data_IF_283241046061
#
_entry.id   IF_283241046061
#
_cell.length_a   1.000
_cell.length_b   1.000
_cell.length_c   1.000
_cell.angle_alpha   90.00
_cell.angle_beta   90.00
_cell.angle_gamma   90.00
#
_symmetry.space_group_name_H-M   'P 1'
#
loop_
_entity.id
_entity.type
_entity.pdbx_description
1 polymer ?
#
# COMPACT_ATOMS: atom_id res chain seq x y z
N UNK A 1 17.02 15.07 0.76
CA UNK A 1 16.47 15.11 1.72
C UNK A 1 15.30 16.25 1.59
N UNK A 2 16.36 17.61 1.54
CA UNK A 2 15.21 19.03 1.15
C UNK A 2 14.37 18.62 0.22
N UNK A 3 13.15 18.92 -0.02
CA UNK A 3 12.33 19.21 -1.16
C UNK A 3 11.77 17.98 -1.61
N UNK A 4 11.93 17.09 -0.64
CA UNK A 4 11.40 15.40 -0.84
C UNK A 4 10.83 14.66 -0.18
N UNK A 5 11.85 14.46 1.23
CA UNK A 5 11.72 13.98 2.09
C UNK A 5 11.17 14.53 3.69
N UNK A 6 11.97 15.41 3.84
CA UNK A 6 11.87 16.54 5.11
C UNK A 6 12.32 18.15 5.00
N UNK A 7 11.82 18.90 5.41
CA UNK A 7 12.13 20.31 5.38
C UNK A 7 12.38 20.99 6.90
N UNK A 8 13.45 21.92 6.42
CA UNK A 8 13.84 22.84 7.80
C UNK A 8 15.06 21.54 8.97
N UNK A 9 15.01 20.84 7.96
CA UNK A 9 16.20 19.71 8.35
C UNK A 9 16.89 20.47 9.52
N UNK A 10 17.59 19.86 10.64
CA UNK A 10 18.78 20.27 11.64
C UNK A 10 19.73 19.40 12.08
N UNK A 11 19.28 17.93 11.12
CA UNK A 11 20.12 16.50 11.67
C UNK A 11 19.24 15.50 11.15
N UNK A 12 20.05 14.34 11.95
CA UNK A 12 19.26 13.17 11.22
C UNK A 12 18.91 12.40 13.02
N UNK A 13 17.96 11.29 13.50
CA UNK A 13 18.21 10.43 14.26
C UNK A 13 18.57 9.05 13.76
N UNK A 14 19.80 8.67 13.98
CA UNK A 14 20.54 7.06 13.72
C UNK A 14 20.07 6.23 14.56
N UNK A 15 19.13 5.26 14.24
CA UNK A 15 18.68 3.69 14.31
C UNK A 15 19.42 2.62 13.77
N UNK A 16 19.84 2.16 15.81
CA UNK A 16 20.34 0.86 14.97
C UNK A 16 20.12 -0.29 13.85
N UNK A 17 20.75 -0.87 13.06
CA UNK A 17 20.37 -2.08 12.23
C UNK A 17 21.22 -3.07 11.77
N UNK A 18 20.58 -4.58 12.41
CA UNK A 18 20.83 -5.91 12.59
C UNK A 18 20.64 -6.55 11.16
N UNK A 19 21.00 -7.60 11.11
CA UNK A 19 20.73 -8.62 9.68
C UNK A 19 20.03 -9.67 11.11
N UNK A 20 18.95 -10.12 10.48
CA UNK A 20 18.22 -11.19 10.40
C UNK A 20 18.54 -12.59 9.12
N UNK A 21 18.75 -13.81 9.26
CA UNK A 21 18.54 -14.56 8.53
C UNK A 21 20.13 -15.18 8.15
N UNK A 22 20.08 -16.17 7.51
CA UNK A 22 19.47 -15.97 5.92
C UNK A 22 18.22 -16.98 5.73
N UNK A 23 16.90 -16.20 5.43
CA UNK A 23 15.82 -16.43 5.16
C UNK A 23 15.97 -17.50 3.92
N UNK A 24 15.51 -18.60 3.55
CA UNK A 24 15.30 -19.52 2.33
C UNK A 24 13.60 -19.15 2.15
N UNK A 25 13.39 -18.09 0.68
CA UNK A 25 11.83 -17.83 0.66
C UNK A 25 12.02 -18.06 -1.15
N UNK A 26 11.61 -18.73 -1.74
CA UNK A 26 10.91 -18.98 -2.73
C UNK A 26 11.73 -19.57 -3.80
N UNK A 27 13.52 -20.11 -2.94
CA UNK A 27 14.43 -20.76 -3.56
C UNK A 27 15.14 -19.96 -3.61
N UNK A 28 15.67 -18.59 -2.93
CA UNK A 28 16.27 -17.57 -2.59
C UNK A 28 17.01 -17.46 -1.28
N UNK A 29 18.08 -17.62 -0.94
CA UNK A 29 18.56 -16.82 0.42
C UNK A 29 18.66 -15.51 0.83
N UNK A 30 17.55 -14.72 1.76
CA UNK A 30 17.69 -13.68 1.89
C UNK A 30 18.32 -13.11 3.25
N UNK A 31 19.15 -11.97 3.35
CA UNK A 31 19.70 -11.49 4.40
C UNK A 31 18.19 -10.41 5.24
N UNK A 32 18.10 -10.44 5.80
CA UNK A 32 16.68 -9.29 6.14
C UNK A 32 17.83 -8.28 7.19
N UNK A 33 17.88 -6.84 6.42
CA UNK A 33 18.11 -5.85 7.15
C UNK A 33 16.99 -5.05 8.05
N UNK A 34 17.47 -4.97 9.44
CA UNK A 34 15.81 -4.87 10.32
C UNK A 34 17.00 -3.60 11.36
N UNK A 35 15.89 -2.26 11.05
CA UNK A 35 16.37 -1.00 12.08
C UNK A 35 15.15 -1.34 13.08
N UNK A 36 16.20 -1.32 14.23
CA UNK A 36 15.04 -1.42 15.74
C UNK A 36 15.99 -0.85 16.90
N UNK A 37 15.12 -0.23 17.60
CA UNK A 37 16.42 -0.26 19.32
C UNK A 37 15.75 -0.98 19.96
N UNK A 38 14.63 -2.10 19.44
CA UNK A 38 13.67 -3.07 20.72
C UNK A 38 14.94 -4.44 20.86
N UNK A 39 15.41 -4.46 21.87
CA UNK A 39 15.93 -5.80 22.20
C UNK A 39 15.31 -6.96 21.98
N UNK A 40 15.97 -8.18 21.64
CA UNK A 40 15.75 -9.31 21.19
C UNK A 40 15.20 -9.24 19.93
N UNK A 41 14.46 -8.59 19.22
CA UNK A 41 13.97 -8.57 18.22
C UNK A 41 14.48 -8.94 17.12
N UNK A 42 15.65 -8.77 16.38
CA UNK A 42 16.46 -9.14 15.69
C UNK A 42 16.78 -10.55 16.12
N UNK A 43 17.28 -11.39 16.98
CA UNK A 43 17.74 -12.16 17.48
C UNK A 43 16.72 -13.13 17.50
N UNK A 44 15.45 -12.81 18.20
CA UNK A 44 13.89 -13.74 17.92
C UNK A 44 13.77 -14.27 16.20
N UNK A 45 13.76 -12.92 15.16
CA UNK A 45 13.67 -13.13 13.89
C UNK A 45 14.48 -13.97 13.49
N UNK A 46 15.59 -13.98 13.77
CA UNK A 46 16.73 -15.01 13.04
C UNK A 46 16.56 -16.18 13.87
N UNK A 47 16.14 -16.27 14.87
CA UNK A 47 16.03 -17.92 15.46
C UNK A 47 14.84 -18.44 14.45
N UNK A 48 14.17 -17.45 14.19
CA UNK A 48 12.94 -17.90 12.99
C UNK A 48 13.68 -18.32 11.77
N UNK A 49 13.99 -17.45 11.31
CA UNK A 49 14.73 -18.14 10.16
C UNK A 49 15.87 -19.24 10.23
N UNK A 50 16.28 -19.37 10.94
CA UNK A 50 16.93 -20.69 11.32
C UNK A 50 16.42 -21.88 11.84
N UNK A 51 14.94 -22.06 12.04
CA UNK A 51 14.02 -22.92 12.51
C UNK A 51 13.30 -23.37 10.81
N UNK A 52 13.14 -22.50 9.95
CA UNK A 52 12.70 -22.17 8.70
C UNK A 52 14.22 -22.79 7.48
N UNK A 53 15.39 -23.11 7.99
CA UNK A 53 16.50 -23.27 7.15
C UNK A 53 16.17 -24.49 6.41
N UNK A 54 15.93 -25.41 6.42
CA UNK A 54 15.66 -26.65 5.71
C UNK A 54 14.13 -26.57 4.79
N UNK A 55 13.56 -26.24 5.21
CA UNK A 55 12.20 -26.24 4.51
C UNK A 55 11.44 -25.16 3.82
N UNK A 56 12.25 -23.70 3.81
CA UNK A 56 12.10 -22.40 3.62
C UNK A 56 10.59 -22.30 3.78
N UNK A 57 10.13 -21.49 2.68
CA UNK A 57 9.13 -20.56 2.46
C UNK A 57 8.53 -20.38 1.34
N UNK A 58 7.43 -20.73 0.92
CA UNK A 58 7.23 -20.33 -0.18
C UNK A 58 5.87 -19.21 -0.22
N UNK A 59 5.98 -18.15 -1.17
CA UNK A 59 5.30 -16.94 -1.17
C UNK A 59 4.25 -16.50 -2.71
N UNK A 60 3.43 -15.78 -2.19
CA UNK A 60 2.80 -15.26 -3.57
C UNK A 60 2.03 -14.56 -3.22
N UNK A 61 2.37 -13.56 -4.54
CA UNK A 61 1.47 -12.34 -4.33
C UNK A 61 0.18 -12.41 -4.73
N UNK A 62 -0.72 -11.98 -4.12
CA UNK A 62 -2.63 -12.13 -4.48
C UNK A 62 -2.65 -10.92 -4.97
N UNK A 63 -2.82 -9.72 -4.95
CA UNK A 63 -3.46 -8.82 -5.52
C UNK A 63 -2.17 -7.38 -5.56
N UNK A 64 -1.64 -6.86 -6.45
CA UNK A 64 -1.16 -5.40 -6.38
C UNK A 64 -2.12 -4.34 -6.61
N UNK A 65 -1.83 -3.15 -5.65
CA UNK A 65 -2.99 -1.95 -6.09
C UNK A 65 -2.97 -0.60 -5.18
N UNK A 66 -2.31 0.32 -4.87
CA UNK A 66 -2.59 1.45 -4.17
C UNK A 66 -3.82 1.86 -3.97
N UNK A 67 -4.50 2.47 -3.07
CA UNK A 67 -5.88 2.81 -3.20
C UNK A 67 -5.63 4.51 -2.36
N UNK A 68 -6.80 5.01 -2.93
CA UNK A 68 -7.22 6.48 -2.07
C UNK A 68 -8.59 6.24 -2.07
N UNK A 69 -9.49 7.06 -1.02
CA UNK A 69 -10.56 6.70 -0.33
C UNK A 69 -11.01 8.29 -0.25
N UNK A 70 -11.40 9.05 -1.28
CA UNK A 70 -11.95 10.52 -1.35
C UNK A 70 -13.06 10.75 -0.74
N UNK A 71 -13.86 11.42 0.27
CA UNK A 71 -15.09 11.61 0.17
C UNK A 71 -15.58 13.19 -0.15
N UNK A 72 -16.75 12.86 -1.18
CA UNK A 72 -17.57 13.78 -1.86
C UNK A 72 -19.03 14.62 -1.10
N UNK A 73 -19.37 15.08 -1.47
CA UNK A 73 -20.29 15.43 -0.67
C UNK A 73 -21.58 16.15 -1.42
N UNK A 74 -22.71 15.51 -1.47
CA UNK A 74 -23.81 16.09 -2.50
C UNK A 74 -24.99 16.42 -1.44
N UNK A 75 -26.04 17.59 -2.48
CA UNK A 75 -27.10 18.11 -1.87
C UNK A 75 -27.73 17.23 -0.90
N UNK A 76 -27.82 16.52 -1.26
CA UNK A 76 -28.76 15.26 -0.57
C UNK A 76 -28.50 13.79 -1.17
N UNK A 77 -28.75 12.94 -0.32
CA UNK A 77 -28.59 11.00 -0.77
C UNK A 77 -29.19 10.82 -2.06
N UNK A 78 -30.17 11.31 -2.68
CA UNK A 78 -30.82 11.29 -4.26
C UNK A 78 -28.95 11.59 -5.15
N UNK A 79 -28.74 12.83 -4.93
CA UNK A 79 -27.59 12.96 -5.73
C UNK A 79 -26.46 12.21 -5.78
N UNK A 80 -26.33 11.60 -3.74
CA UNK A 80 -25.04 10.96 -3.94
C UNK A 80 -25.62 9.18 -4.41
N UNK A 81 -26.15 8.97 -4.89
CA UNK A 81 -27.03 7.89 -5.45
C UNK A 81 -27.09 7.67 -6.82
N UNK A 82 -27.31 8.81 -7.12
CA UNK A 82 -26.88 8.93 -8.56
C UNK A 82 -25.95 8.94 -9.10
N UNK A 83 -24.93 9.85 -8.34
CA UNK A 83 -23.83 9.47 -8.66
C UNK A 83 -22.46 8.23 -8.38
N UNK A 84 -22.82 7.66 -7.68
CA UNK A 84 -22.72 6.28 -7.69
C UNK A 84 -23.23 5.61 -8.96
N UNK A 85 -24.49 5.47 -9.23
CA UNK A 85 -25.02 4.52 -10.34
C UNK A 85 -24.14 5.24 -11.38
N UNK A 86 -23.92 6.39 -11.15
CA UNK A 86 -23.35 7.37 -12.68
C UNK A 86 -21.60 6.71 -12.66
N UNK A 87 -20.92 6.38 -11.71
CA UNK A 87 -19.72 5.69 -12.11
C UNK A 87 -19.87 4.52 -11.81
N UNK A 88 -21.07 3.76 -11.96
CA UNK A 88 -20.86 2.10 -12.16
C UNK A 88 -21.06 1.43 -13.52
N UNK A 89 -21.87 2.56 -14.32
CA UNK A 89 -21.75 2.58 -15.68
C UNK A 89 -20.15 2.40 -16.41
N UNK A 90 -20.18 1.45 -17.01
CA UNK A 90 -18.73 0.66 -17.96
C UNK A 90 -18.26 1.96 -18.77
N UNK A 91 -19.22 2.75 -19.22
CA UNK A 91 -19.07 3.86 -20.27
C UNK A 91 -17.89 5.12 -19.65
N UNK A 92 -18.97 5.34 -18.41
CA UNK A 92 -18.18 6.61 -17.58
C UNK A 92 -17.17 6.15 -16.33
N UNK A 93 -17.04 4.80 -16.39
CA UNK A 93 -15.84 3.78 -15.35
C UNK A 93 -14.53 3.87 -16.56
N UNK A 94 -15.03 4.10 -17.85
CA UNK A 94 -13.75 4.20 -18.95
C UNK A 94 -13.27 5.73 -18.71
N UNK A 95 -14.24 6.70 -18.54
CA UNK A 95 -13.73 7.87 -18.96
C UNK A 95 -12.98 8.36 -17.66
N UNK A 96 -13.23 7.88 -16.35
CA UNK A 96 -12.56 8.08 -15.35
C UNK A 96 -11.20 7.68 -15.18
N UNK A 97 -11.13 6.56 -15.38
CA UNK A 97 -10.13 5.62 -15.93
C UNK A 97 -8.79 6.13 -16.50
N UNK A 98 -9.45 6.36 -17.81
CA UNK A 98 -8.61 7.38 -18.92
C UNK A 98 -8.23 8.63 -18.25
N UNK A 99 -8.80 9.18 -17.77
CA UNK A 99 -8.14 10.60 -16.66
C UNK A 99 -7.56 10.79 -15.47
N UNK A 100 -7.47 9.20 -14.54
CA UNK A 100 -6.82 8.77 -13.63
C UNK A 100 -5.55 8.19 -14.49
N UNK A 101 -5.31 7.16 -15.41
CA UNK A 101 -4.23 6.79 -16.52
C UNK A 101 -3.34 7.55 -17.03
N UNK A 102 -3.88 9.17 -17.72
CA UNK A 102 -3.22 10.13 -18.25
C UNK A 102 -2.09 10.72 -17.19
N UNK A 103 -2.56 11.09 -15.85
CA UNK A 103 -1.51 11.40 -14.86
C UNK A 103 -0.09 10.76 -14.69
N UNK A 104 -0.06 9.64 -14.26
CA UNK A 104 1.16 9.01 -14.84
C UNK A 104 1.25 7.51 -15.77
N UNK A 105 2.44 7.48 -16.21
CA UNK A 105 2.72 6.12 -17.27
C UNK A 105 2.55 4.89 -16.07
N UNK A 106 2.67 4.78 -14.58
CA UNK A 106 2.40 3.15 -14.15
C UNK A 106 1.09 3.39 -13.52
N UNK A 107 0.07 4.79 -13.91
CA UNK A 107 -1.38 4.92 -12.85
C UNK A 107 -2.29 3.87 -13.43
N UNK A 108 -2.90 2.57 -12.92
CA UNK A 108 -4.02 1.85 -13.93
C UNK A 108 -5.21 1.81 -12.96
N UNK A 109 -6.31 1.91 -13.30
CA UNK A 109 -7.22 2.31 -12.58
C UNK A 109 -7.77 0.87 -12.79
N UNK A 110 -7.97 -0.12 -11.40
CA UNK A 110 -8.33 -1.48 -11.48
C UNK A 110 -9.76 -1.29 -11.28
N UNK A 111 -9.86 -0.73 -10.19
CA UNK A 111 -11.84 -0.88 -9.68
C UNK A 111 -12.34 0.84 -8.94
N UNK A 112 -13.13 1.15 -8.98
CA UNK A 112 -13.23 2.22 -7.55
C UNK A 112 -14.80 1.29 -7.19
N UNK A 113 -14.57 1.53 -5.63
CA UNK A 113 -15.45 0.78 -4.57
C UNK A 113 -16.08 2.27 -3.71
N UNK A 114 -17.30 1.92 -4.10
CA UNK A 114 -18.28 3.61 -3.64
C UNK A 114 -19.00 3.07 -2.52
N UNK A 115 -18.72 3.49 -1.75
CA UNK A 115 -19.97 3.45 0.00
C UNK A 115 -20.61 5.26 -0.05
N UNK A 116 -22.10 5.06 0.10
CA UNK A 116 -22.75 5.96 0.88
C UNK A 116 -22.73 6.37 2.37
N UNK A 117 -22.25 7.18 2.52
CA UNK A 117 -23.10 7.40 4.05
C UNK A 117 -24.11 8.81 4.24
N UNK A 118 -25.57 8.75 4.12
CA UNK A 118 -26.40 9.89 3.75
C UNK A 118 -25.96 10.55 2.51
N UNK A 119 -25.73 11.83 2.94
CA UNK A 119 -24.99 12.45 1.41
C UNK A 119 -23.82 12.62 1.00
N UNK A 120 -22.95 11.84 1.60
CA UNK A 120 -21.69 12.00 1.21
C UNK A 120 -21.25 10.22 0.56
N UNK A 121 -20.40 10.53 -0.11
CA UNK A 121 -20.33 9.24 -1.10
C UNK A 121 -18.31 9.16 -0.84
N UNK A 122 -17.98 7.97 -0.56
CA UNK A 122 -16.95 7.58 -0.47
C UNK A 122 -16.41 6.60 -1.52
N UNK A 123 -15.38 7.23 -2.14
CA UNK A 123 -15.33 6.48 -3.70
C UNK A 123 -13.90 6.03 -3.37
#
# INVERSE_FOLDING_TARGET
VLGSCCENVLGYVPVPVGVAGPLLVDGEMIHVPMATTEGCLVASTNRGSRALEKCGVTSRIVADGMTRGPVVRFPNIVRASEAMVWMQNPANFAEMKRSFDETSRFARLTRIHVRIAGRHLFI
#
